data_IF_217363655293
#
_entry.id   IF_217363655293
#
_cell.length_a   1.000
_cell.length_b   1.000
_cell.length_c   1.000
_cell.angle_alpha   90.00
_cell.angle_beta   90.00
_cell.angle_gamma   90.00
#
_symmetry.space_group_name_H-M   'P 1'
#
loop_
_entity.id
_entity.type
_entity.pdbx_description
1 polymer ?
#
# COMPACT_ATOMS: atom_id res chain seq x y z
N UNK A 1 -6.44 41.18 -13.38
CA UNK A 1 -5.94 41.11 -12.70
C UNK A 1 -6.37 39.32 -11.59
N UNK A 2 -5.87 38.30 -12.54
CA UNK A 2 -6.27 36.71 -11.62
C UNK A 2 -6.09 37.08 -10.42
N UNK A 3 -6.34 36.47 -9.46
CA UNK A 3 -6.57 36.45 -7.80
C UNK A 3 -4.99 35.03 -7.81
N UNK A 4 -4.19 35.20 -7.50
CA UNK A 4 -3.74 34.02 -7.32
C UNK A 4 -3.82 33.38 -6.32
N UNK A 5 -4.15 31.93 -6.45
CA UNK A 5 -4.77 30.59 -5.93
C UNK A 5 -3.34 30.33 -4.80
N UNK A 6 -3.11 31.48 -3.59
CA UNK A 6 -2.01 31.11 -2.64
C UNK A 6 -3.01 29.97 -1.91
N UNK A 7 -3.31 28.40 -1.86
CA UNK A 7 -3.91 28.07 -1.04
C UNK A 7 -2.85 26.69 -1.11
N UNK A 8 -2.22 26.93 0.23
CA UNK A 8 -1.28 26.12 0.71
C UNK A 8 -1.99 24.19 0.84
N UNK A 9 -2.51 23.79 -0.14
CA UNK A 9 -3.44 22.40 -0.07
C UNK A 9 -3.18 22.04 -1.56
N UNK A 10 -2.47 20.70 -1.54
CA UNK A 10 -2.47 20.15 -2.90
C UNK A 10 -3.71 20.03 -3.62
N UNK A 11 -3.76 20.61 -4.83
CA UNK A 11 -4.33 20.45 -6.03
C UNK A 11 -5.04 19.31 -6.49
N UNK A 12 -3.93 18.11 -6.63
CA UNK A 12 -4.60 16.70 -7.21
C UNK A 12 -3.56 15.69 -6.48
N UNK A 13 -4.60 14.79 -5.78
CA UNK A 13 -3.56 13.65 -5.27
C UNK A 13 -3.93 12.59 -6.20
N UNK A 14 -3.25 11.71 -6.23
CA UNK A 14 -3.02 10.29 -7.44
C UNK A 14 -2.20 9.94 -6.13
N UNK A 15 -3.60 8.11 -5.79
CA UNK A 15 -2.94 7.43 -4.91
C UNK A 15 -2.68 6.16 -5.65
N UNK A 16 -1.38 4.98 -5.71
CA UNK A 16 -1.58 4.16 -6.04
C UNK A 16 -1.42 3.25 -5.13
N UNK A 17 -1.31 1.74 -4.94
CA UNK A 17 -0.86 0.71 -4.17
C UNK A 17 0.50 0.69 -5.23
N UNK A 18 0.78 -0.38 -3.57
CA UNK A 18 2.28 -1.79 -3.77
C UNK A 18 1.89 -2.54 -5.41
N UNK A 19 1.98 -3.23 -6.63
CA UNK A 19 2.15 -4.08 -6.91
C UNK A 19 1.84 -5.46 -6.72
N UNK A 20 1.38 -6.63 -6.56
CA UNK A 20 1.63 -7.65 -6.12
C UNK A 20 2.40 -8.13 -5.31
N UNK A 21 2.61 -8.52 -3.99
CA UNK A 21 3.50 -8.80 -3.47
C UNK A 21 3.91 -10.15 -3.44
N UNK A 22 5.26 -10.94 -2.78
CA UNK A 22 5.60 -12.24 -2.06
C UNK A 22 4.40 -12.35 -0.92
N UNK A 23 3.80 -11.32 0.10
CA UNK A 23 3.31 -11.35 1.02
C UNK A 23 1.79 -12.22 0.40
N UNK A 24 1.25 -10.85 -0.55
CA UNK A 24 0.17 -11.42 -0.70
C UNK A 24 -0.11 -12.35 -1.67
N UNK A 25 0.88 -13.42 -2.76
CA UNK A 25 0.74 -14.52 -2.28
C UNK A 25 0.65 -15.62 -1.98
N UNK A 26 1.69 -15.59 -0.30
CA UNK A 26 1.39 -15.94 0.39
C UNK A 26 0.23 -16.03 1.24
N UNK A 27 -0.90 -14.90 1.33
CA UNK A 27 -2.18 -14.66 1.82
C UNK A 27 -3.44 -15.78 0.57
N UNK A 28 -3.25 -15.03 -0.49
CA UNK A 28 -3.78 -15.95 -1.71
C UNK A 28 -3.60 -17.72 -1.27
N UNK A 29 -2.58 -17.90 -1.66
CA UNK A 29 -2.24 -19.37 -1.26
C UNK A 29 -2.81 -19.89 0.03
N UNK A 30 -2.61 -19.21 0.64
CA UNK A 30 -3.66 -19.91 2.12
C UNK A 30 -4.94 -19.91 1.89
N UNK A 31 -5.47 -18.65 1.47
CA UNK A 31 -6.93 -18.27 1.18
C UNK A 31 -7.31 -20.24 -0.15
N UNK A 32 -6.51 -20.02 -0.78
CA UNK A 32 -6.84 -21.60 -1.31
C UNK A 32 -6.04 -22.73 -1.28
N UNK A 33 -5.98 -22.82 0.50
CA UNK A 33 -5.59 -24.05 1.17
C UNK A 33 -4.21 -24.87 1.28
N UNK A 34 -3.23 -23.61 0.62
CA UNK A 34 -1.79 -24.23 0.36
C UNK A 34 -1.10 -23.69 1.50
N UNK A 35 -0.86 -24.01 2.49
CA UNK A 35 -0.18 -23.12 3.63
C UNK A 35 1.64 -23.27 3.72
N UNK A 36 1.73 -23.48 2.90
CA UNK A 36 3.27 -24.22 2.50
C UNK A 36 4.20 -23.10 2.73
N UNK A 37 3.91 -21.88 2.06
CA UNK A 37 4.65 -20.45 2.47
C UNK A 37 4.61 -19.92 3.57
N UNK A 38 3.44 -20.29 4.36
CA UNK A 38 3.67 -19.54 5.85
C UNK A 38 4.33 -20.80 7.01
N UNK A 39 4.03 -21.91 6.27
CA UNK A 39 5.14 -22.87 7.11
C UNK A 39 6.33 -22.90 7.24
N UNK A 40 7.16 -22.24 5.64
CA UNK A 40 8.26 -22.20 5.50
C UNK A 40 9.34 -21.30 6.29
N UNK A 41 10.57 -21.70 6.88
CA UNK A 41 11.13 -20.81 8.41
C UNK A 41 11.76 -20.15 7.23
N UNK A 42 12.47 -19.74 6.33
CA UNK A 42 13.00 -18.61 5.53
C UNK A 42 12.08 -17.38 5.58
N UNK A 43 10.22 -17.95 4.64
CA UNK A 43 9.77 -17.01 4.82
C UNK A 43 8.90 -16.05 6.23
N UNK A 44 8.95 -17.02 6.99
CA UNK A 44 8.64 -16.28 8.42
C UNK A 44 9.73 -15.77 9.16
N UNK A 45 11.21 -15.57 8.57
CA UNK A 45 12.11 -15.43 8.83
C UNK A 45 12.19 -13.94 8.60
N UNK A 46 12.01 -13.85 7.38
CA UNK A 46 11.89 -12.08 6.79
C UNK A 46 10.82 -10.99 7.27
N UNK A 47 10.85 -9.57 7.49
CA UNK A 47 10.21 -8.83 7.98
C UNK A 47 9.02 -8.55 6.54
N UNK A 48 7.56 -8.60 6.89
CA UNK A 48 6.60 -7.83 6.29
C UNK A 48 7.34 -6.68 5.16
N UNK A 49 8.06 -6.04 5.94
CA UNK A 49 8.88 -4.42 5.11
C UNK A 49 9.84 -5.28 3.81
N UNK A 50 10.23 -6.32 4.28
CA UNK A 50 11.28 -6.49 2.88
C UNK A 50 10.55 -7.59 1.88
N UNK A 51 9.25 -7.65 2.07
CA UNK A 51 8.39 -8.54 0.74
C UNK A 51 8.63 -7.62 -0.40
N UNK A 52 9.13 -8.98 -1.33
CA UNK A 52 9.26 -8.05 -3.11
C UNK A 52 8.19 -8.17 -3.81
N UNK A 53 8.36 -7.12 -4.62
CA UNK A 53 7.55 -8.28 -5.97
C UNK A 53 7.23 -9.34 -6.54
N UNK A 54 6.61 -9.93 -7.06
CA UNK A 54 6.06 -10.95 -7.77
C UNK A 54 6.01 -10.46 -9.09
N UNK A 55 6.40 -11.72 -10.03
CA UNK A 55 6.43 -11.12 -11.48
C UNK A 55 5.05 -10.41 -11.91
N UNK A 56 4.42 -10.92 -11.82
CA UNK A 56 2.89 -10.28 -11.78
C UNK A 56 2.68 -8.46 -10.93
N UNK A 57 3.33 -8.39 -9.87
CA UNK A 57 3.14 -7.20 -9.30
C UNK A 57 4.19 -6.03 -10.41
N UNK A 58 5.52 -6.78 -10.59
CA UNK A 58 6.04 -5.79 -11.52
C UNK A 58 5.97 -5.68 -12.47
N UNK A 59 4.39 -6.17 -13.28
CA UNK A 59 4.07 -6.02 -14.51
C UNK A 59 2.79 -4.74 -14.43
N UNK A 60 2.20 -5.08 -12.75
CA UNK A 60 1.42 -4.03 -12.97
C UNK A 60 1.61 -2.96 -12.50
N UNK A 61 3.20 -2.90 -11.76
CA UNK A 61 3.53 -1.43 -11.60
C UNK A 61 4.09 -0.39 -13.19
N UNK A 62 4.93 -1.49 -14.14
CA UNK A 62 5.09 -0.94 -15.25
C UNK A 62 3.76 -0.82 -15.92
N UNK A 63 2.59 -1.17 -16.21
CA UNK A 63 1.80 -0.49 -16.74
C UNK A 63 0.67 0.63 -16.07
N UNK A 64 0.53 0.48 -14.63
CA UNK A 64 0.40 1.58 -14.18
C UNK A 64 1.05 2.63 -14.38
N UNK A 65 2.53 2.70 -14.56
CA UNK A 65 3.66 3.46 -15.31
C UNK A 65 3.18 4.20 -16.31
N UNK A 66 2.83 3.46 -17.54
CA UNK A 66 2.47 3.61 -19.01
C UNK A 66 1.41 4.67 -18.66
N UNK A 67 -0.03 3.95 -17.87
CA UNK A 67 -1.04 5.18 -17.41
C UNK A 67 -1.20 6.18 -17.50
N UNK A 68 -0.13 6.44 -16.22
CA UNK A 68 0.30 7.35 -15.52
C UNK A 68 0.52 8.38 -16.20
N UNK A 69 1.93 8.16 -17.01
CA UNK A 69 2.53 9.40 -18.19
C UNK A 69 1.63 9.73 -18.69
N UNK A 70 0.73 8.66 -19.64
CA UNK A 70 -0.48 9.23 -21.11
C UNK A 70 -1.63 10.08 -20.08
N UNK A 71 -1.69 9.67 -18.64
CA UNK A 71 -2.78 10.56 -17.91
C UNK A 71 -2.00 12.31 -17.83
N UNK A 72 -0.72 12.29 -17.68
CA UNK A 72 -0.16 13.49 -17.35
C UNK A 72 0.27 14.13 -18.60
N UNK A 73 0.25 13.40 -19.96
CA UNK A 73 0.40 14.18 -21.45
C UNK A 73 -1.26 14.87 -21.33
N UNK A 74 -2.43 13.96 -21.34
CA UNK A 74 -3.77 14.29 -21.28
C UNK A 74 -4.00 15.51 -20.28
N UNK A 75 -3.77 15.71 -19.49
CA UNK A 75 -3.85 16.57 -19.01
C UNK A 75 -3.08 17.42 -18.87
N UNK A 76 -2.05 17.47 -20.05
CA UNK A 76 -1.19 18.89 -19.92
C UNK A 76 -0.08 19.23 -18.92
N UNK A 77 0.02 18.20 -18.04
CA UNK A 77 0.60 18.05 -16.64
C UNK A 77 2.41 17.60 -16.77
N UNK A 78 3.16 18.38 -16.39
CA UNK A 78 4.97 18.05 -16.38
C UNK A 78 4.86 16.78 -15.23
N UNK A 79 4.11 16.83 -14.07
CA UNK A 79 4.60 16.13 -13.28
C UNK A 79 3.54 16.65 -12.06
N UNK A 80 3.84 16.21 -10.77
CA UNK A 80 3.99 16.04 -9.88
C UNK A 80 4.68 17.40 -8.75
N UNK A 81 3.98 18.04 -7.80
CA UNK A 81 5.43 18.66 -6.95
C UNK A 81 6.01 17.79 -6.07
N UNK A 82 5.41 16.47 -5.52
CA UNK A 82 5.57 15.95 -4.20
C UNK A 82 5.32 14.42 -4.44
N UNK A 83 6.44 13.49 -3.98
CA UNK A 83 6.08 12.49 -4.66
C UNK A 83 6.44 11.57 -3.37
N UNK A 84 5.62 10.79 -2.62
CA UNK A 84 6.03 9.83 -1.72
C UNK A 84 5.72 8.54 -2.16
N UNK A 85 6.87 7.53 -1.09
CA UNK A 85 6.11 6.10 -0.97
C UNK A 85 6.69 5.64 0.23
N UNK A 86 5.82 4.60 0.74
CA UNK A 86 6.18 3.75 2.09
C UNK A 86 7.82 3.77 1.65
N UNK A 87 8.60 3.35 3.09
CA UNK A 87 9.64 2.28 2.73
C UNK A 87 10.02 1.59 2.23
N UNK A 88 8.86 0.40 2.60
CA UNK A 88 8.54 -1.00 1.98
C UNK A 88 9.43 -1.29 0.58
N UNK A 89 10.26 -2.40 1.01
CA UNK A 89 10.56 -2.71 -0.55
C UNK A 89 9.80 -2.72 -1.95
N UNK A 90 8.80 -3.26 -1.31
CA UNK A 90 7.45 -3.65 -2.54
C UNK A 90 7.07 -2.26 -3.07
N UNK A 91 7.06 -1.24 -2.37
CA UNK A 91 6.46 0.02 -2.50
C UNK A 91 7.69 0.82 -3.10
N UNK A 92 9.14 0.56 -2.69
CA UNK A 92 9.96 1.31 -3.53
C UNK A 92 10.40 0.65 -5.30
N UNK A 93 9.96 -0.69 -4.93
CA UNK A 93 10.18 -1.06 -6.59
C UNK A 93 9.08 -0.91 -7.29
N UNK A 94 7.64 -0.59 -6.71
CA UNK A 94 6.70 -0.15 -7.81
C UNK A 94 7.22 1.03 -8.12
N UNK A 95 7.73 2.35 -7.32
CA UNK A 95 7.75 3.43 -7.63
C UNK A 95 9.06 3.78 -8.25
N UNK A 96 9.55 2.42 -8.62
CA UNK A 96 11.38 2.84 -9.64
C UNK A 96 10.05 2.38 -11.08
N UNK A 97 9.46 1.05 -11.11
CA UNK A 97 8.95 0.49 -12.17
C UNK A 97 7.68 1.50 -12.39
N UNK A 98 7.31 2.86 -11.78
CA UNK A 98 6.39 3.57 -12.71
C UNK A 98 6.92 4.35 -14.04
N UNK A 99 8.60 4.16 -13.82
CA UNK A 99 9.28 5.14 -14.89
C UNK A 99 8.88 6.06 -15.08
N UNK A 100 9.01 7.23 -13.78
CA UNK A 100 8.93 8.45 -14.05
C UNK A 100 9.83 9.11 -13.88
N UNK A 101 10.86 9.26 -14.82
CA UNK A 101 12.13 9.97 -14.25
C UNK A 101 12.69 10.89 -13.63
N UNK A 102 11.40 12.17 -13.82
CA UNK A 102 11.30 13.70 -12.97
C UNK A 102 10.95 13.44 -11.65
N UNK A 103 10.53 12.21 -11.18
CA UNK A 103 9.47 12.06 -9.77
C UNK A 103 11.36 11.67 -8.78
N UNK A 104 11.06 13.05 -8.10
CA UNK A 104 11.92 12.57 -6.60
C UNK A 104 11.27 11.53 -5.61
N UNK A 105 11.49 10.93 -5.49
CA UNK A 105 10.50 10.24 -4.56
C UNK A 105 10.91 10.48 -3.08
N UNK A 106 9.98 10.57 -1.96
CA UNK A 106 10.34 10.75 -0.76
C UNK A 106 9.59 9.42 0.14
N UNK A 107 10.77 9.07 1.33
CA UNK A 107 10.21 7.94 1.81
C UNK A 107 9.65 8.26 3.24
N UNK A 108 8.05 7.89 3.52
CA UNK A 108 7.42 8.38 4.29
C UNK A 108 7.30 7.10 5.21
N UNK A 109 7.44 7.38 6.45
CA UNK A 109 7.14 6.15 7.22
C UNK A 109 5.44 6.43 7.45
N UNK A 110 4.92 6.93 7.35
CA UNK A 110 3.82 7.50 7.75
C UNK A 110 2.56 6.10 6.84
N UNK A 111 3.32 5.82 5.72
CA UNK A 111 2.59 5.40 4.43
C UNK A 111 3.00 3.79 4.38
N UNK A 112 3.37 3.48 5.90
CA UNK A 112 3.61 2.02 5.86
C UNK A 112 2.30 1.93 6.44
N UNK A 113 1.97 0.05 5.79
CA UNK A 113 1.16 -0.70 6.06
C UNK A 113 1.22 -0.95 7.48
N UNK A 114 -0.21 -1.48 7.49
CA UNK A 114 -0.35 -1.61 9.57
C UNK A 114 0.36 -3.16 9.62
N UNK A 115 0.96 -2.80 10.42
CA UNK A 115 1.30 -3.62 11.73
C UNK A 115 0.53 -4.80 12.31
N UNK A 116 0.61 -5.89 12.11
CA UNK A 116 0.09 -7.49 12.12
C UNK A 116 0.77 -7.53 13.26
N UNK A 117 1.54 -7.30 14.23
CA UNK A 117 2.69 -7.73 15.33
C UNK A 117 2.94 -9.24 15.09
N UNK A 118 2.16 -9.70 16.37
CA UNK A 118 2.30 -11.15 16.44
C UNK A 118 1.28 -11.96 15.67
N UNK A 119 0.75 -11.52 15.08
CA UNK A 119 0.49 -11.87 13.56
C UNK A 119 0.70 -12.06 12.71
N UNK A 120 1.87 -11.20 11.87
CA UNK A 120 2.28 -11.28 11.11
C UNK A 120 3.26 -12.54 10.69
N UNK A 121 3.33 -12.90 9.23
CA UNK A 121 3.43 -13.98 8.84
C UNK A 121 2.50 -15.35 8.84
N UNK A 122 1.71 -15.01 10.16
CA UNK A 122 0.60 -16.31 10.24
C UNK A 122 -0.95 -15.66 8.93
N UNK A 123 -1.14 -17.41 8.31
CA UNK A 123 -2.19 -17.31 7.62
C UNK A 123 -3.30 -16.53 8.62
N UNK A 124 -4.62 -16.44 8.11
CA UNK A 124 -5.76 -15.73 8.76
C UNK A 124 -6.46 -16.93 9.69
N UNK A 125 -6.65 -18.15 9.51
CA UNK A 125 -7.03 -19.28 9.87
C UNK A 125 -6.56 -19.33 11.30
N UNK A 126 -5.24 -19.46 10.68
CA UNK A 126 -4.03 -19.76 11.84
C UNK A 126 -4.08 -18.20 12.90
N UNK A 127 -3.76 -17.66 12.40
CA UNK A 127 -4.15 -16.27 13.52
C UNK A 127 -5.54 -15.96 14.02
N UNK A 128 -6.87 -16.43 13.78
CA UNK A 128 -7.83 -16.70 13.99
C UNK A 128 -7.88 -17.62 15.35
N UNK A 129 -7.13 -18.77 15.04
CA UNK A 129 -7.32 -19.59 16.21
C UNK A 129 -6.73 -19.20 17.51
N UNK A 130 -5.25 -19.20 16.85
CA UNK A 130 -4.38 -18.70 18.17
C UNK A 130 -4.76 -17.32 18.91
N UNK A 131 -5.31 -16.74 18.15
CA UNK A 131 -5.47 -15.15 19.00
C UNK A 131 -7.30 -15.24 18.72
N UNK A 132 -8.16 -15.78 19.22
CA UNK A 132 -9.63 -15.40 18.89
C UNK A 132 -10.38 -14.85 19.86
N UNK A 133 -9.57 -14.18 20.75
CA UNK A 133 -10.30 -13.04 21.75
C UNK A 133 -9.89 -11.86 20.86
N UNK A 134 -8.58 -11.82 20.37
CA UNK A 134 -8.10 -11.00 19.61
C UNK A 134 -8.77 -10.64 18.40
N UNK A 135 -9.41 -11.69 17.37
CA UNK A 135 -9.97 -11.73 16.55
C UNK A 135 -10.94 -11.63 16.51
N UNK A 136 -12.09 -11.70 17.80
CA UNK A 136 -13.32 -11.04 18.08
C UNK A 136 -13.24 -9.50 18.05
N UNK A 137 -12.36 -9.19 19.31
CA UNK A 137 -12.37 -7.57 19.34
C UNK A 137 -11.84 -6.90 17.88
N UNK A 138 -11.36 -7.34 16.49
CA UNK A 138 -10.62 -7.34 15.53
C UNK A 138 -11.87 -6.88 14.53
N UNK A 139 -13.18 -7.74 15.16
CA UNK A 139 -14.02 -7.59 14.17
C UNK A 139 -15.18 -6.54 15.03
N UNK A 140 -15.24 -6.40 16.13
CA UNK A 140 -16.29 -5.64 16.81
C UNK A 140 -15.57 -3.83 16.64
N UNK A 141 -14.16 -4.14 16.68
CA UNK A 141 -13.26 -2.81 16.99
C UNK A 141 -12.59 -2.63 15.74
N UNK A 142 -12.74 -2.77 14.43
CA UNK A 142 -12.08 -3.06 13.04
C UNK A 142 -10.97 -1.61 13.16
N UNK A 143 -11.36 -0.66 13.30
CA UNK A 143 -10.33 0.55 12.84
C UNK A 143 -9.55 0.74 14.41
N UNK A 144 -10.02 0.82 15.56
CA UNK A 144 -9.33 0.95 16.56
C UNK A 144 -9.06 -0.44 17.29
N UNK A 145 -8.68 -1.12 16.93
CA UNK A 145 -8.11 -2.68 17.41
C UNK A 145 -6.70 -2.71 16.85
N UNK A 146 -5.75 -3.26 18.16
CA UNK A 146 -4.20 -3.64 18.00
C UNK A 146 -4.34 -4.80 18.03
N UNK A 147 -3.44 -5.56 17.24
CA UNK A 147 -2.73 -6.79 17.67
C UNK A 147 -1.56 -6.70 18.95
N UNK A 148 -1.76 -7.56 19.60
CA UNK A 148 -0.26 -7.62 20.74
C UNK A 148 1.10 -7.06 19.84
N UNK A 149 1.61 -6.69 20.40
CA UNK A 149 3.43 -6.03 19.55
C UNK A 149 3.48 -5.79 18.53
N UNK A 150 2.07 -5.11 18.07
CA UNK A 150 2.55 -4.35 17.20
C UNK A 150 2.70 -2.88 16.86
N UNK A 151 3.09 -1.77 16.81
CA UNK A 151 3.30 -1.12 16.71
C UNK A 151 2.22 0.26 16.46
N UNK A 152 2.05 1.14 16.88
CA UNK A 152 0.99 1.93 16.87
C UNK A 152 0.54 2.08 15.80
N UNK A 153 -0.81 2.19 15.04
CA UNK A 153 -1.20 2.39 13.62
C UNK A 153 -1.01 3.96 13.59
N UNK A 154 -0.33 4.68 12.15
CA UNK A 154 -0.38 5.88 12.03
C UNK A 154 -1.81 6.70 12.30
N UNK A 155 -2.21 7.75 12.77
CA UNK A 155 -3.67 8.48 12.84
C UNK A 155 -4.53 8.20 11.96
N UNK A 156 -4.21 7.67 10.77
CA UNK A 156 -5.20 7.48 9.93
C UNK A 156 -5.56 6.34 9.51
N UNK A 157 -7.08 5.96 9.04
CA UNK A 157 -7.96 4.86 8.73
C UNK A 157 -7.75 4.23 8.23
N UNK A 158 -8.43 2.65 8.25
CA UNK A 158 -8.14 1.52 7.43
C UNK A 158 -8.61 1.45 6.27
N UNK A 159 -8.56 1.27 4.71
CA UNK A 159 -9.00 1.11 4.05
C UNK A 159 -8.87 -0.16 2.95
N UNK A 160 -9.64 -1.13 3.01
CA UNK A 160 -9.30 -2.55 2.56
C UNK A 160 -10.19 -2.46 1.42
N UNK A 161 -9.56 -1.98 0.01
CA UNK A 161 -9.97 -1.96 -1.23
C UNK A 161 -8.93 -2.82 -1.68
N UNK A 162 -9.59 -4.21 -1.89
CA UNK A 162 -9.02 -5.35 -3.36
C UNK A 162 -9.57 -5.05 -4.50
N UNK A 163 -9.68 -3.59 -5.05
CA UNK A 163 -9.82 -3.48 -6.31
C UNK A 163 -8.60 -2.12 -6.90
N UNK A 164 -7.98 -2.39 -7.68
CA UNK A 164 -6.97 -1.48 -8.27
C UNK A 164 -8.31 -0.51 -9.10
N UNK A 165 -8.09 0.48 -8.60
CA UNK A 165 -8.81 1.47 -9.47
C UNK A 165 -7.46 2.83 -9.22
N UNK A 166 -7.42 3.85 -10.27
CA UNK A 166 -6.75 4.94 -10.24
C UNK A 166 -7.90 5.75 -10.12
N UNK A 167 -7.68 6.38 -9.20
CA UNK A 167 -9.25 7.18 -9.39
C UNK A 167 -8.16 8.88 -8.98
N UNK A 168 -8.14 9.53 -9.79
CA UNK A 168 -8.21 11.05 -9.51
C UNK A 168 -8.67 11.59 -8.82
N UNK A 169 -8.43 11.75 -7.71
CA UNK A 169 -9.19 13.15 -6.42
C UNK A 169 -8.88 14.02 -6.72
N UNK A 170 -9.65 15.07 -7.73
CA UNK A 170 -9.70 16.32 -7.70
C UNK A 170 -10.71 16.97 -6.48
N UNK A 171 -10.00 17.16 -5.48
CA UNK A 171 -10.26 17.98 -4.59
C UNK A 171 -10.44 19.81 -5.66
N UNK A 172 -11.86 20.14 -6.13
CA UNK A 172 -12.26 21.12 -6.48
C UNK A 172 -12.69 21.78 -5.33
N UNK A 173 -11.88 22.70 -4.51
CA UNK A 173 -12.69 23.51 -4.09
C UNK A 173 -13.52 24.71 -4.77
N UNK A 174 -14.99 24.26 -4.61
CA UNK A 174 -15.56 25.28 -5.47
C UNK A 174 -15.76 26.62 -4.78
N UNK A 175 -15.36 27.30 -5.37
CA UNK A 175 -15.16 28.93 -4.55
C UNK A 175 -16.83 29.54 -4.86
#
# INVERSE_FOLDING_TARGET
>A
MGEEITTGMPIDLLLVRHGHSEGNRALESAEDGDVRLHQDRRYRARSAADYRLTAEGRAQAATAGVWLRSWLDDEGLEGFDRWYCSPFVRTRETAALLGIDTAQWQLESLLRERDFGLWEGLSKDVAAEMHARSNQMKKRYKFLWRPRRARAPPTWTYGSGRSWRLWPARCRARG
#
